data_IF_891044265015
#
_entry.id   IF_891044265015
#
_cell.length_a   1.000
_cell.length_b   1.000
_cell.length_c   1.000
_cell.angle_alpha   90.00
_cell.angle_beta   90.00
_cell.angle_gamma   90.00
#
_symmetry.space_group_name_H-M   'P 1'
#
loop_
_entity.id
_entity.type
_entity.pdbx_description
1 polymer ?
#
# COMPACT_ATOMS: atom_id res chain seq x y z
N UNK A 1 11.01 1.23 -8.36
CA UNK A 1 10.72 2.65 -7.70
C UNK A 1 9.15 3.19 -8.09
N UNK A 2 8.56 3.52 -7.97
CA UNK A 2 7.54 4.69 -8.87
C UNK A 2 8.13 5.68 -9.06
N UNK A 3 8.09 6.65 -10.33
CA UNK A 3 8.62 7.90 -10.36
C UNK A 3 7.49 9.00 -9.70
N UNK A 4 6.29 8.34 -9.26
CA UNK A 4 5.57 9.27 -8.88
C UNK A 4 6.13 9.37 -7.00
N UNK A 5 6.69 8.50 -6.28
CA UNK A 5 7.19 8.14 -5.25
C UNK A 5 8.38 9.23 -5.46
N UNK A 6 9.35 9.34 -6.43
CA UNK A 6 10.06 10.17 -6.28
C UNK A 6 9.83 11.42 -6.36
N UNK A 7 9.38 11.98 -7.07
CA UNK A 7 8.32 13.50 -7.05
C UNK A 7 7.68 14.06 -5.77
N UNK A 8 7.52 12.73 -4.77
CA UNK A 8 6.65 12.95 -3.43
C UNK A 8 7.90 13.75 -3.13
N UNK A 9 8.95 12.38 -2.68
CA UNK A 9 10.15 12.66 -2.08
C UNK A 9 10.80 13.75 -2.30
N UNK A 10 10.90 14.78 -3.81
CA UNK A 10 11.82 15.54 -3.94
C UNK A 10 10.86 17.03 -3.97
N UNK A 11 9.45 16.76 -3.65
CA UNK A 11 8.78 17.61 -3.35
C UNK A 11 8.54 18.17 -1.70
N UNK A 12 8.78 16.99 -1.06
CA UNK A 12 8.79 16.81 0.21
C UNK A 12 10.19 17.86 1.16
N UNK A 13 10.89 17.43 0.57
CA UNK A 13 12.59 17.76 0.79
C UNK A 13 12.44 19.07 0.31
N UNK A 14 12.13 19.65 -0.25
CA UNK A 14 12.30 21.17 -1.16
C UNK A 14 11.28 22.61 -0.06
N UNK A 15 10.30 21.57 0.13
CA UNK A 15 8.99 22.37 1.28
C UNK A 15 9.26 22.50 2.61
N UNK A 16 9.94 21.36 3.18
CA UNK A 16 10.02 20.83 4.34
C UNK A 16 11.47 21.57 4.67
N UNK A 17 12.64 21.04 4.32
CA UNK A 17 13.66 21.37 4.75
C UNK A 17 14.39 22.53 4.07
N UNK A 18 14.50 23.55 5.61
CA UNK A 18 14.94 24.74 4.51
C UNK A 18 16.51 24.84 4.64
N UNK A 19 17.12 25.79 3.61
CA UNK A 19 18.65 25.58 3.14
C UNK A 19 19.25 26.04 4.47
N UNK A 20 18.52 26.98 5.01
CA UNK A 20 19.28 27.49 6.36
C UNK A 20 19.78 26.59 7.18
N UNK A 21 19.10 25.04 7.51
CA UNK A 21 19.45 24.21 8.92
C UNK A 21 20.63 23.32 7.98
N UNK A 22 20.55 23.41 6.74
CA UNK A 22 21.44 22.53 6.18
C UNK A 22 22.97 23.38 6.33
N UNK A 23 22.82 24.59 6.05
CA UNK A 23 23.96 25.51 6.64
C UNK A 23 24.34 26.08 7.51
N UNK A 24 23.21 25.80 8.44
CA UNK A 24 23.90 26.07 10.24
C UNK A 24 25.00 24.62 10.70
N UNK A 25 24.44 23.61 9.79
CA UNK A 25 24.98 22.20 10.21
C UNK A 25 26.33 22.39 9.49
N UNK A 26 26.38 22.54 8.58
CA UNK A 26 27.99 22.82 8.43
C UNK A 26 28.55 23.85 8.96
N UNK A 27 28.61 24.90 9.33
CA UNK A 27 28.79 26.05 10.44
C UNK A 27 29.44 25.36 11.55
N UNK A 28 28.80 24.39 11.88
CA UNK A 28 28.90 23.34 13.16
C UNK A 28 30.23 22.84 12.76
N UNK A 29 30.18 22.48 11.62
CA UNK A 29 31.30 21.17 10.90
C UNK A 29 30.63 19.75 11.10
N UNK A 30 29.57 19.91 10.99
CA UNK A 30 28.58 18.66 10.78
C UNK A 30 29.02 18.13 9.63
N UNK A 31 29.36 16.58 9.16
CA UNK A 31 29.41 16.11 7.66
C UNK A 31 28.74 15.95 7.01
N UNK A 32 28.55 15.53 5.66
CA UNK A 32 27.15 15.37 5.13
C UNK A 32 26.33 14.22 5.72
N UNK A 33 27.31 12.97 5.89
CA UNK A 33 26.45 12.22 6.33
C UNK A 33 25.96 12.06 7.86
N UNK A 34 26.62 12.86 8.55
CA UNK A 34 26.10 13.71 10.12
C UNK A 34 24.85 13.89 10.11
N UNK A 35 24.97 15.38 8.86
CA UNK A 35 23.74 16.11 8.76
C UNK A 35 22.48 14.88 8.16
N UNK A 36 22.62 14.45 7.43
CA UNK A 36 21.54 13.36 6.69
C UNK A 36 20.98 12.40 7.67
N UNK A 37 21.41 11.90 8.84
CA UNK A 37 21.24 10.68 9.57
C UNK A 37 20.67 12.00 11.12
N UNK A 38 21.10 12.87 11.27
CA UNK A 38 20.37 13.48 12.38
C UNK A 38 19.78 14.50 12.19
N UNK A 39 19.52 15.22 11.25
CA UNK A 39 18.48 16.26 10.86
C UNK A 39 17.39 15.90 9.94
N UNK A 40 18.68 15.46 8.70
CA UNK A 40 17.17 15.15 7.80
C UNK A 40 16.50 13.95 7.82
N UNK A 41 16.60 12.73 7.88
CA UNK A 41 15.77 11.59 8.68
C UNK A 41 15.02 11.92 9.50
N UNK A 42 15.23 12.48 10.95
CA UNK A 42 13.96 12.26 11.75
C UNK A 42 12.79 13.34 11.01
N UNK A 43 13.20 14.43 10.46
CA UNK A 43 12.55 15.82 9.98
C UNK A 43 11.56 14.64 8.77
N UNK A 44 11.84 13.60 8.27
CA UNK A 44 11.63 13.31 7.07
C UNK A 44 10.46 11.72 7.59
N UNK A 45 10.34 11.43 9.10
CA UNK A 45 9.85 10.58 9.27
C UNK A 45 7.75 10.44 8.74
N UNK A 46 7.27 11.81 8.32
CA UNK A 46 5.97 11.50 7.85
C UNK A 46 6.02 11.49 6.39
N UNK A 47 6.80 11.47 5.94
CA UNK A 47 7.54 11.26 4.08
C UNK A 47 7.50 9.90 3.84
N UNK A 48 8.66 9.12 5.21
CA UNK A 48 8.53 7.99 5.13
C UNK A 48 7.94 6.63 5.62
N UNK A 49 6.41 7.42 6.32
CA UNK A 49 5.23 6.82 6.49
C UNK A 49 4.76 7.28 5.43
N UNK A 50 4.23 7.42 4.67
CA UNK A 50 3.44 7.95 3.52
C UNK A 50 4.03 7.00 2.08
N UNK A 51 5.42 7.05 1.75
CA UNK A 51 5.96 5.72 1.02
C UNK A 51 5.82 4.54 1.35
N UNK A 52 6.15 4.22 2.97
CA UNK A 52 5.27 2.86 3.44
C UNK A 52 4.51 2.63 3.26
N UNK A 53 3.25 3.40 3.08
CA UNK A 53 2.21 3.51 3.17
C UNK A 53 1.46 3.27 1.83
N UNK A 54 2.16 3.31 0.44
CA UNK A 54 1.95 3.23 -0.68
C UNK A 54 2.21 2.16 -1.33
N UNK A 55 3.70 1.52 0.13
CA UNK A 55 4.11 0.37 -0.91
C UNK A 55 3.51 -0.66 -0.32
N UNK A 56 3.06 -0.44 1.05
CA UNK A 56 1.98 -2.04 1.90
C UNK A 56 0.90 -1.48 0.91
N UNK A 57 0.06 -1.02 0.26
CA UNK A 57 -1.14 -1.02 -0.60
C UNK A 57 -0.83 -1.60 -1.81
N UNK A 58 0.65 -1.23 -2.18
CA UNK A 58 0.89 -1.64 -3.43
C UNK A 58 1.00 -3.15 -3.82
N UNK A 59 1.71 -3.69 -2.60
CA UNK A 59 2.02 -4.89 -2.23
C UNK A 59 0.94 -5.77 -1.99
N UNK A 60 0.02 -5.36 -1.22
CA UNK A 60 -1.28 -6.09 -0.67
C UNK A 60 -2.05 -6.23 -2.04
N UNK A 61 -2.13 -4.88 -2.36
CA UNK A 61 -2.82 -5.46 -4.24
C UNK A 61 -2.28 -5.99 -5.07
N UNK A 62 -1.18 -6.53 -4.94
CA UNK A 62 -0.37 -7.33 -6.41
C UNK A 62 -0.78 -8.76 -6.15
N UNK A 63 -2.60 -8.61 -6.81
CA UNK A 63 -2.34 -10.20 -7.45
C UNK A 63 -1.89 -11.07 -8.96
N UNK A 64 -0.99 -9.56 -9.46
CA UNK A 64 -0.98 -10.21 -10.85
C UNK A 64 0.49 -10.87 -10.97
N UNK A 65 1.91 -10.09 -10.21
CA UNK A 65 2.97 -10.81 -9.98
C UNK A 65 3.03 -11.89 -9.15
N UNK A 66 1.72 -12.04 -7.96
CA UNK A 66 1.96 -13.38 -7.81
C UNK A 66 1.38 -14.57 -8.54
N UNK A 67 0.37 -14.41 -9.58
CA UNK A 67 -0.48 -15.31 -10.61
C UNK A 67 0.74 -15.88 -11.48
N UNK A 68 1.23 -14.88 -11.50
CA UNK A 68 2.66 -15.00 -12.96
C UNK A 68 3.84 -15.81 -12.51
N UNK A 69 4.43 -15.44 -11.35
CA UNK A 69 5.48 -16.13 -10.86
C UNK A 69 5.65 -17.01 -9.88
N UNK A 70 4.16 -17.40 -9.12
CA UNK A 70 4.39 -18.38 -8.18
C UNK A 70 3.48 -19.32 -8.37
N UNK A 71 4.06 -20.85 -8.68
CA UNK A 71 3.90 -21.58 -8.97
C UNK A 71 3.05 -22.93 -7.62
N UNK A 72 3.60 -22.55 -6.54
CA UNK A 72 3.62 -23.34 -5.69
C UNK A 72 2.10 -22.81 -5.02
N UNK A 73 1.21 -23.59 -4.81
CA UNK A 73 -0.46 -22.98 -4.28
C UNK A 73 0.08 -22.39 -2.86
N UNK A 74 0.91 -22.81 -1.80
CA UNK A 74 1.08 -22.58 -0.60
C UNK A 74 1.75 -21.31 -0.43
N UNK A 75 2.00 -20.88 -1.40
CA UNK A 75 2.59 -19.54 -1.46
C UNK A 75 2.02 -18.11 -2.11
N UNK A 76 0.90 -18.67 -2.87
CA UNK A 76 0.00 -17.75 -3.70
C UNK A 76 -0.84 -16.52 -2.50
N UNK A 77 -0.66 -14.85 -3.06
CA UNK A 77 -0.73 -14.25 -2.20
C UNK A 77 -2.25 -14.25 -2.33
N UNK A 78 -3.06 -13.73 -1.00
CA UNK A 78 -4.39 -13.59 -0.87
C UNK A 78 -5.14 -12.91 -1.97
N UNK A 79 -4.35 -11.94 -2.68
CA UNK A 79 -4.76 -11.18 -3.54
C UNK A 79 -5.38 -12.35 -5.31
N UNK A 80 -4.24 -12.75 -5.21
CA UNK A 80 -4.22 -13.45 -6.60
C UNK A 80 -5.57 -14.83 -6.42
N UNK A 81 -5.32 -15.46 -4.88
CA UNK A 81 -6.48 -16.45 -4.59
C UNK A 81 -7.63 -16.31 -4.43
N UNK A 82 -8.26 -14.51 -4.18
CA UNK A 82 -9.40 -14.31 -4.35
C UNK A 82 -9.54 -13.91 -5.89
N UNK A 83 -8.92 -13.38 -6.70
CA UNK A 83 -8.78 -13.05 -8.15
C UNK A 83 -9.54 -14.43 -8.20
N UNK A 84 -8.86 -15.40 -8.11
CA UNK A 84 -9.15 -17.07 -8.86
C UNK A 84 -10.42 -17.27 -8.48
N UNK A 85 -10.43 -16.96 -7.47
CA UNK A 85 -11.90 -17.19 -6.90
C UNK A 85 -13.22 -16.47 -7.77
N UNK A 86 -12.99 -15.03 -7.50
CA UNK A 86 -14.17 -14.36 -8.47
C UNK A 86 -14.29 -14.82 -9.90
N UNK A 87 -12.91 -15.01 -10.42
CA UNK A 87 -12.77 -15.60 -11.86
C UNK A 87 -13.74 -16.82 -12.07
N UNK A 88 -13.02 -17.81 -11.02
CA UNK A 88 -14.21 -18.93 -11.23
C UNK A 88 -15.75 -18.91 -11.11
N UNK A 89 -16.25 -17.82 -10.07
CA UNK A 89 -17.93 -17.74 -9.98
C UNK A 89 -18.30 -17.07 -11.11
N UNK A 90 -17.10 -16.10 -11.69
CA UNK A 90 -17.72 -15.56 -12.83
C UNK A 90 -17.86 -16.58 -14.48
N UNK A 91 -16.40 -17.08 -14.28
CA UNK A 91 -17.00 -18.18 -15.41
C UNK A 91 -18.21 -19.29 -15.45
N UNK A 92 -18.30 -19.97 -13.60
CA UNK A 92 -19.56 -20.39 -13.71
C UNK A 92 -21.05 -19.77 -13.99
N UNK A 93 -20.98 -18.58 -13.74
CA UNK A 93 -22.02 -17.77 -14.25
C UNK A 93 -22.47 -17.00 -15.47
N UNK A 94 -21.45 -17.32 -16.41
CA UNK A 94 -21.50 -16.85 -17.86
C UNK A 94 -21.74 -18.66 -18.64
N UNK A 95 -21.20 -19.62 -18.04
CA UNK A 95 -21.29 -21.07 -18.86
C UNK A 95 -22.33 -22.05 -17.83
N UNK A 96 -23.87 -21.80 -18.40
CA UNK A 96 -24.70 -22.24 -17.64
C UNK A 96 -24.72 -23.69 -18.02
N UNK A 97 -24.04 -24.04 -19.42
CA UNK A 97 -23.61 -25.31 -20.08
C UNK A 97 -22.72 -26.14 -19.16
N UNK A 98 -21.99 -25.24 -18.52
CA UNK A 98 -20.95 -26.34 -17.86
C UNK A 98 -20.87 -27.78 -16.90
N UNK A 99 -21.58 -28.80 -17.82
CA UNK A 99 -21.82 -29.98 -16.37
C UNK A 99 -22.62 -29.89 -15.52
N UNK A 100 -23.72 -30.83 -15.49
CA UNK A 100 -24.56 -31.01 -14.63
C UNK A 100 -23.98 -31.34 -12.66
N UNK A 101 -23.11 -31.51 -12.71
CA UNK A 101 -22.11 -31.33 -11.39
C UNK A 101 -21.71 -30.00 -10.80
N UNK A 102 -21.83 -29.19 -11.79
CA UNK A 102 -21.36 -27.74 -11.53
C UNK A 102 -22.38 -26.82 -11.56
N UNK A 103 -23.24 -27.26 -11.90
CA UNK A 103 -25.02 -26.72 -11.37
C UNK A 103 -25.29 -27.28 -9.86
N UNK A 104 -25.04 -28.29 -9.73
CA UNK A 104 -25.02 -28.54 -8.10
C UNK A 104 -24.62 -27.60 -7.02
N UNK A 105 -23.26 -27.71 -7.49
CA UNK A 105 -22.35 -26.28 -6.88
C UNK A 105 -22.87 -24.96 -6.82
N UNK A 106 -23.32 -24.73 -7.81
CA UNK A 106 -23.69 -23.26 -8.42
C UNK A 106 -25.03 -22.79 -7.27
N UNK A 107 -26.12 -23.50 -6.92
CA UNK A 107 -26.99 -23.52 -6.48
C UNK A 107 -26.84 -23.75 -4.78
N UNK A 108 -25.88 -24.48 -4.48
CA UNK A 108 -25.04 -24.41 -3.21
C UNK A 108 -24.36 -22.91 -2.98
N UNK A 109 -23.46 -22.60 -3.55
CA UNK A 109 -23.07 -20.98 -3.42
C UNK A 109 -23.25 -19.50 -3.38
N UNK A 110 -24.18 -18.73 -2.96
CA UNK A 110 -24.22 -17.63 -2.96
C UNK A 110 -23.67 -17.01 -3.60
N UNK A 111 -23.40 -16.86 -5.07
CA UNK A 111 -22.17 -16.02 -5.16
C UNK A 111 -22.41 -14.60 -4.75
N UNK A 112 -23.28 -13.66 -4.56
CA UNK A 112 -23.11 -12.54 -3.61
C UNK A 112 -22.69 -12.89 -2.31
N UNK A 113 -23.23 -13.32 -1.59
CA UNK A 113 -22.82 -13.81 -0.49
C UNK A 113 -21.26 -14.02 -0.08
N UNK A 114 -20.21 -14.69 -1.16
CA UNK A 114 -18.94 -15.06 -1.32
C UNK A 114 -17.78 -13.93 -1.58
N UNK A 115 -18.93 -12.89 -2.57
CA UNK A 115 -18.36 -11.90 -3.07
C UNK A 115 -18.34 -10.70 -2.14
N UNK A 116 -19.42 -10.53 -1.21
CA UNK A 116 -19.04 -9.62 0.25
C UNK A 116 -18.21 -10.31 1.33
N UNK A 117 -17.98 -11.66 1.08
CA UNK A 117 -17.03 -12.05 2.22
C UNK A 117 -15.49 -11.70 1.91
N UNK A 118 -15.37 -11.86 0.64
CA UNK A 118 -14.06 -11.45 -0.24
C UNK A 118 -14.02 -10.51 -0.04
N UNK A 119 -14.63 -8.67 0.07
CA UNK A 119 -14.57 -7.71 -0.30
C UNK A 119 -14.33 -7.27 1.46
N UNK A 120 -14.52 -8.20 2.53
CA UNK A 120 -14.31 -8.03 3.80
C UNK A 120 -12.86 -8.10 4.05
N UNK A 121 -12.76 -9.91 3.34
CA UNK A 121 -10.89 -9.96 3.66
C UNK A 121 -10.43 -9.44 3.04
N UNK A 122 -10.35 -8.33 2.22
CA UNK A 122 -9.68 -7.05 1.47
C UNK A 122 -9.73 -5.82 2.25
N UNK A 123 -10.43 -5.27 2.61
CA UNK A 123 -10.58 -4.54 3.46
C UNK A 123 -10.43 -4.43 4.79
N UNK A 124 -10.30 -5.41 5.48
CA UNK A 124 -10.39 -5.27 6.94
C UNK A 124 -8.38 -5.17 7.07
N UNK A 125 -7.83 -5.42 6.96
CA UNK A 125 -6.22 -5.17 7.22
C UNK A 125 -5.93 -3.96 6.98
N UNK A 126 -6.08 -3.70 5.48
CA UNK A 126 -5.95 -2.23 5.00
C UNK A 126 -6.91 -1.33 6.26
N UNK A 127 -8.08 -1.37 6.72
CA UNK A 127 -8.20 -0.61 7.39
C UNK A 127 -7.87 -0.86 9.09
N UNK A 128 -7.39 -1.57 9.25
CA UNK A 128 -6.45 -2.23 10.71
C UNK A 128 -5.08 -1.38 10.95
N UNK A 129 -4.85 -1.47 9.23
CA UNK A 129 -3.20 -0.52 9.44
C UNK A 129 -3.33 1.07 9.32
N UNK A 130 -4.62 1.33 8.37
CA UNK A 130 -4.95 3.12 8.44
C UNK A 130 -4.70 3.74 9.84
N UNK A 131 -4.81 3.28 11.28
CA UNK A 131 -4.83 3.94 12.35
C UNK A 131 -3.08 3.85 12.53
N UNK A 132 -2.65 3.30 12.17
CA UNK A 132 -1.36 3.26 12.65
C UNK A 132 -0.10 4.21 11.99
N UNK A 133 -0.62 4.05 10.30
CA UNK A 133 -0.13 5.60 9.76
C UNK A 133 -0.71 7.02 10.12
N UNK A 134 -2.27 7.27 10.23
CA UNK A 134 -3.34 8.05 10.53
C UNK A 134 -2.48 9.48 11.21
N UNK A 135 -1.27 8.50 12.68
CA UNK A 135 -0.85 9.67 13.38
C UNK A 135 0.49 10.10 12.68
N UNK A 136 1.21 9.69 11.89
CA UNK A 136 2.49 10.44 11.20
C UNK A 136 1.50 11.25 10.13
N UNK A 137 0.10 11.51 9.76
CA UNK A 137 -0.21 12.20 8.71
C UNK A 137 -0.49 13.74 9.50
N UNK A 138 -1.11 13.23 10.35
CA UNK A 138 -1.66 14.30 11.18
C UNK A 138 -0.33 15.55 11.90
N UNK A 139 0.96 14.80 11.90
CA UNK A 139 2.11 15.33 12.53
C UNK A 139 2.59 16.16 11.59
N UNK A 140 2.78 15.49 10.27
CA UNK A 140 3.32 16.13 8.88
C UNK A 140 2.44 17.26 8.47
N UNK A 141 1.08 17.43 8.39
CA UNK A 141 0.18 18.55 7.84
C UNK A 141 0.53 19.78 8.87
N UNK A 142 0.41 19.53 10.34
CA UNK A 142 0.23 20.30 10.98
C UNK A 142 1.96 21.78 11.08
N UNK A 143 2.62 20.73 10.45
CA UNK A 143 3.99 21.61 10.70
C UNK A 143 4.40 22.08 9.24
N UNK A 144 3.54 22.02 8.04
CA UNK A 144 3.15 22.85 6.66
C UNK A 144 2.06 24.24 7.40
N UNK A 145 1.16 23.58 7.77
CA UNK A 145 0.09 24.99 7.99
C UNK A 145 0.76 26.66 8.86
N UNK A 146 1.90 25.66 9.04
CA UNK A 146 2.06 27.10 10.53
C UNK A 146 3.10 28.54 9.68
N UNK A 147 3.09 28.20 8.61
CA UNK A 147 3.69 29.61 7.27
C UNK A 147 2.66 30.07 6.73
N UNK A 148 1.87 30.67 7.59
CA UNK A 148 0.78 31.75 6.89
C UNK A 148 1.29 32.82 7.72
#
# INVERSE_FOLDING_TARGET
VSSYNIVICKTFFKSTIPDGIIESAKIDGATQLRTFVSIVVPISKPLFATIALFLCFGYWNDWFLSSLYISNSRLVSLQALLNNIMRSLEYMANNPTAGVSLQQYKAQMPSESVRMAIAIVIVIPIACAYPFFQKYFISGLTIGAVKG
#
